data_IF_009145494436
#
_entry.id   IF_009145494436
#
_cell.length_a   1.000
_cell.length_b   1.000
_cell.length_c   1.000
_cell.angle_alpha   90.00
_cell.angle_beta   90.00
_cell.angle_gamma   90.00
#
_symmetry.space_group_name_H-M   'P 1'
#
loop_
_entity.id
_entity.type
_entity.pdbx_description
1 polymer ?
#
# COMPACT_ATOMS: atom_id res chain seq x y z
N UNK A 1 -2.37 -28.02 13.62
CA UNK A 1 -3.02 -27.00 13.13
C UNK A 1 -3.43 -26.15 13.31
N UNK A 2 -2.80 -25.01 12.36
CA UNK A 2 -3.57 -23.84 12.67
C UNK A 2 -4.88 -23.60 12.48
N UNK A 3 -5.23 -22.84 13.39
CA UNK A 3 -7.03 -22.24 12.82
C UNK A 3 -7.16 -21.43 11.94
N UNK A 4 -8.15 -21.26 11.26
CA UNK A 4 -8.40 -19.34 10.51
C UNK A 4 -8.48 -18.46 11.26
N UNK A 5 -9.25 -18.81 12.55
CA UNK A 5 -9.17 -17.83 13.68
C UNK A 5 -7.81 -17.47 13.99
N UNK A 6 -6.85 -18.17 14.35
CA UNK A 6 -5.29 -18.07 14.70
C UNK A 6 -4.76 -16.85 13.90
N UNK A 7 -5.33 -17.52 12.33
CA UNK A 7 -4.68 -16.66 11.40
C UNK A 7 -5.01 -15.80 11.40
N UNK A 8 -5.96 -15.07 11.10
CA UNK A 8 -7.08 -13.87 11.83
C UNK A 8 -5.96 -12.87 12.58
N UNK A 9 -6.14 -13.42 14.28
CA UNK A 9 -5.14 -12.80 14.95
C UNK A 9 -3.88 -12.79 14.72
N UNK A 10 -3.22 -13.68 14.02
CA UNK A 10 -1.81 -13.27 14.00
C UNK A 10 -1.40 -11.93 12.56
N UNK A 11 -2.60 -12.00 11.20
CA UNK A 11 -2.35 -10.47 10.91
C UNK A 11 -3.01 -9.49 11.14
N UNK A 12 -3.67 -9.54 12.19
CA UNK A 12 -4.09 -8.68 13.49
C UNK A 12 -2.84 -7.88 14.02
N UNK A 13 -1.80 -8.95 14.63
CA UNK A 13 -0.70 -8.75 14.91
C UNK A 13 0.20 -8.11 14.53
N UNK A 14 0.39 -8.43 13.05
CA UNK A 14 1.18 -8.05 12.20
C UNK A 14 0.85 -5.96 11.44
N UNK A 15 -0.38 -5.83 11.82
CA UNK A 15 -0.90 -5.12 11.34
C UNK A 15 -0.85 -3.60 12.36
N UNK A 16 -1.02 -4.43 13.88
CA UNK A 16 -0.53 -3.67 14.97
C UNK A 16 1.14 -3.15 15.00
N UNK A 17 1.72 -3.87 14.96
CA UNK A 17 3.36 -4.11 14.71
C UNK A 17 3.69 -2.54 13.69
N UNK A 18 3.16 -2.67 12.66
CA UNK A 18 3.75 -2.04 11.27
C UNK A 18 2.57 -0.70 10.98
N UNK A 19 1.39 -1.19 11.55
CA UNK A 19 0.96 0.59 11.40
C UNK A 19 0.06 0.86 12.41
N UNK A 20 0.07 1.55 13.77
CA UNK A 20 -0.74 1.27 14.77
C UNK A 20 -1.71 2.61 14.32
N UNK A 21 -1.75 3.63 13.41
CA UNK A 21 -3.09 4.20 13.19
C UNK A 21 -4.39 3.53 11.74
N UNK A 22 -3.66 2.91 11.15
CA UNK A 22 -4.41 1.79 10.56
C UNK A 22 -5.37 1.17 11.02
N UNK A 23 -4.48 0.20 12.14
CA UNK A 23 -4.74 -0.70 13.13
C UNK A 23 -6.23 0.39 14.04
N UNK A 24 -5.97 1.36 14.03
CA UNK A 24 -7.03 1.83 15.21
C UNK A 24 -8.07 1.97 14.51
N UNK A 25 -7.59 2.63 13.28
CA UNK A 25 -9.00 2.99 12.46
C UNK A 25 -9.56 1.66 11.95
N UNK A 26 -8.80 0.83 11.30
CA UNK A 26 -10.17 -0.75 10.68
C UNK A 26 -10.69 -1.40 11.56
N UNK A 27 -9.76 -1.28 13.20
CA UNK A 27 -10.48 -1.91 14.07
C UNK A 27 -12.02 -1.40 14.92
N UNK A 28 -12.49 -0.10 13.74
CA UNK A 28 -14.03 0.11 14.41
C UNK A 28 -15.05 -0.36 12.97
N UNK A 29 -14.14 -1.46 11.91
CA UNK A 29 -14.97 -1.93 11.10
C UNK A 29 -15.83 -3.19 11.78
N UNK A 30 -17.33 -3.57 11.30
CA UNK A 30 -17.76 -4.43 11.52
C UNK A 30 -16.66 -6.03 11.78
N UNK A 31 -16.83 -7.06 12.18
CA UNK A 31 -16.36 -8.02 12.60
C UNK A 31 -15.32 -8.56 11.04
N UNK A 32 -16.23 -8.63 10.36
CA UNK A 32 -16.50 -9.73 9.06
C UNK A 32 -15.08 -8.73 7.88
N UNK A 33 -15.45 -7.39 8.28
CA UNK A 33 -14.50 -6.52 7.10
C UNK A 33 -13.34 -6.36 8.09
N UNK A 34 -13.29 -5.92 9.30
CA UNK A 34 -12.21 -5.63 9.57
C UNK A 34 -10.98 -7.14 10.06
N UNK A 35 -11.38 -7.91 9.83
CA UNK A 35 -10.33 -9.17 9.72
C UNK A 35 -10.08 -10.01 8.35
N UNK A 36 -11.04 -9.26 7.36
CA UNK A 36 -10.49 -9.20 5.94
C UNK A 36 -9.52 -7.77 6.06
N UNK A 37 -9.60 -7.15 6.06
CA UNK A 37 -8.84 -5.73 5.97
C UNK A 37 -7.18 -6.24 6.91
N UNK A 38 -7.21 -7.28 8.01
CA UNK A 38 -6.14 -7.63 8.52
C UNK A 38 -5.29 -9.22 7.85
N UNK A 39 -6.26 -9.46 7.13
CA UNK A 39 -5.75 -10.72 6.05
C UNK A 39 -5.02 -9.56 4.71
N UNK A 40 -5.70 -8.47 4.08
CA UNK A 40 -5.20 -8.38 2.97
C UNK A 40 -3.91 -7.26 3.34
N UNK A 41 -4.57 -6.67 4.21
CA UNK A 41 -2.92 -5.82 5.04
C UNK A 41 -1.50 -7.01 5.12
N UNK A 42 -1.76 -7.55 5.98
CA UNK A 42 -0.50 -8.80 6.27
C UNK A 42 -0.36 -9.34 5.06
N UNK A 43 -1.33 -9.79 3.54
CA UNK A 43 -0.04 -9.71 2.26
C UNK A 43 0.27 -8.92 1.79
N UNK A 44 -0.36 -7.64 1.88
CA UNK A 44 0.50 -6.66 1.34
C UNK A 44 1.65 -6.34 2.06
N UNK A 45 1.88 -6.55 3.40
CA UNK A 45 3.25 -6.08 4.08
C UNK A 45 4.03 -7.52 3.97
N UNK A 46 4.08 -8.63 3.67
CA UNK A 46 4.82 -9.48 3.21
C UNK A 46 5.66 -9.71 1.95
N UNK A 47 4.73 -8.56 1.43
CA UNK A 47 4.89 -8.85 -0.51
C UNK A 47 6.37 -7.58 0.11
N UNK A 48 5.88 -6.39 0.69
CA UNK A 48 6.83 -5.26 1.06
C UNK A 48 8.13 -5.82 1.52
N UNK A 49 7.30 -6.46 3.11
CA UNK A 49 8.98 -6.73 4.00
C UNK A 49 9.76 -7.78 3.05
N UNK A 50 9.43 -8.91 2.11
CA UNK A 50 10.60 -9.56 1.15
C UNK A 50 11.66 -9.06 0.20
N UNK A 51 11.49 -7.87 0.44
CA UNK A 51 12.84 -6.96 -0.47
C UNK A 51 13.15 -6.00 0.10
N UNK A 52 12.60 -4.69 1.09
CA UNK A 52 13.10 -3.78 1.77
C UNK A 52 13.72 -4.96 2.82
N UNK A 53 13.31 -5.14 3.83
CA UNK A 53 13.44 -5.52 5.22
C UNK A 53 14.44 -7.22 4.71
N UNK A 54 13.94 -8.11 3.94
CA UNK A 54 14.46 -9.45 3.90
C UNK A 54 15.88 -9.73 2.82
N UNK A 55 15.43 -8.68 1.61
CA UNK A 55 16.00 -9.09 0.83
C UNK A 55 15.79 -9.99 -0.29
N UNK A 56 14.88 -10.71 -0.21
CA UNK A 56 14.52 -12.56 -0.53
C UNK A 56 13.20 -12.47 -1.78
N UNK A 57 13.91 -12.12 -3.02
CA UNK A 57 13.39 -12.41 -4.29
C UNK A 57 12.42 -14.08 -4.11
N UNK A 58 12.99 -14.50 -3.53
CA UNK A 58 12.23 -16.13 -3.49
C UNK A 58 11.55 -16.30 -2.81
N UNK A 59 11.32 -15.43 -1.56
CA UNK A 59 9.90 -15.46 -0.80
C UNK A 59 9.29 -14.54 -1.49
N UNK A 60 9.12 -13.48 -2.52
CA UNK A 60 8.33 -12.69 -3.33
C UNK A 60 7.59 -13.82 -4.17
N UNK A 61 8.53 -14.41 -4.90
CA UNK A 61 8.15 -15.54 -5.85
C UNK A 61 7.28 -16.29 -5.04
N UNK A 62 7.32 -16.89 -3.87
CA UNK A 62 6.34 -17.84 -3.35
C UNK A 62 5.31 -17.38 -2.52
N UNK A 63 5.64 -16.33 -2.07
CA UNK A 63 4.04 -15.83 -2.28
C UNK A 63 2.81 -14.86 -3.36
N UNK A 64 3.86 -14.81 -4.47
CA UNK A 64 3.01 -14.95 -5.85
C UNK A 64 2.41 -16.09 -5.87
N UNK A 65 3.06 -17.28 -5.85
CA UNK A 65 2.72 -18.37 -6.23
C UNK A 65 1.58 -19.03 -5.40
N UNK A 66 1.48 -18.44 -3.99
CA UNK A 66 0.25 -18.94 -3.17
C UNK A 66 -0.94 -17.91 -3.73
N UNK A 67 -0.77 -16.55 -3.69
CA UNK A 67 -1.39 -15.92 -4.60
C UNK A 67 -2.33 -16.31 -5.20
N UNK A 68 -1.41 -17.02 -6.44
CA UNK A 68 -1.95 -17.70 -7.74
C UNK A 68 -3.23 -19.17 -7.18
N UNK A 69 -2.19 -19.74 -6.57
CA UNK A 69 -3.13 -20.97 -6.20
C UNK A 69 -4.57 -20.56 -5.33
N UNK A 70 -4.56 -19.68 -4.87
CA UNK A 70 -5.99 -19.01 -3.80
C UNK A 70 -6.93 -18.09 -5.27
N UNK A 71 -6.63 -17.85 -6.41
CA UNK A 71 -7.04 -17.06 -7.44
C UNK A 71 -8.12 -18.36 -8.13
N UNK A 72 -7.03 -19.52 -8.34
CA UNK A 72 -7.30 -20.33 -9.38
C UNK A 72 -8.48 -21.63 -8.53
N UNK A 73 -8.30 -21.00 -7.20
CA UNK A 73 -9.87 -22.02 -6.03
C UNK A 73 -9.10 -23.12 -5.88
N UNK A 74 -7.54 -23.37 -5.81
CA UNK A 74 -7.14 -24.92 -6.02
C UNK A 74 -6.79 -25.51 -4.77
N UNK A 75 -7.31 -24.58 -3.83
CA UNK A 75 -6.82 -25.22 -2.29
C UNK A 75 -7.90 -25.82 -1.51
N UNK A 76 -7.37 -26.75 -1.58
CA UNK A 76 -8.11 -27.90 -0.36
C UNK A 76 -7.00 -28.02 1.26
N UNK A 77 -7.46 -28.91 1.97
CA UNK A 77 -7.67 -28.96 3.29
C UNK A 77 -6.15 -29.50 3.98
N UNK A 78 -5.43 -29.99 2.26
CA UNK A 78 -4.18 -30.23 2.58
C UNK A 78 -2.95 -29.37 2.27
N UNK A 79 -3.63 -28.75 1.77
CA UNK A 79 -2.24 -27.32 1.04
C UNK A 79 -1.34 -26.72 2.22
N UNK A 80 -0.40 -26.66 1.90
CA UNK A 80 0.79 -26.15 2.39
C UNK A 80 0.93 -24.90 1.74
N UNK A 81 0.82 -23.62 2.53
CA UNK A 81 1.07 -22.46 1.63
C UNK A 81 3.02 -22.43 1.98
N UNK A 82 3.67 -21.47 0.84
CA UNK A 82 4.86 -21.80 0.79
C UNK A 82 5.38 -20.37 1.37
N UNK A 83 4.84 -19.23 1.44
CA UNK A 83 5.47 -18.43 1.66
C UNK A 83 4.84 -17.95 3.59
N UNK A 84 3.54 -18.24 3.17
CA UNK A 84 3.26 -17.60 4.96
C UNK A 84 1.96 -18.46 4.90
N UNK A 85 1.87 -19.58 5.87
CA UNK A 85 0.68 -20.33 6.26
C UNK A 85 -0.31 -19.98 6.83
N UNK A 86 0.14 -19.22 8.10
CA UNK A 86 -1.33 -18.43 8.56
C UNK A 86 -1.52 -16.99 7.81
N UNK A 87 -0.85 -16.42 7.72
CA UNK A 87 -1.47 -14.89 6.23
C UNK A 87 -2.06 -15.48 5.33
N UNK A 88 -1.44 -16.69 4.66
CA UNK A 88 -2.19 -17.47 3.21
C UNK A 88 -3.52 -18.43 3.73
N UNK A 89 -4.22 -18.41 4.84
CA UNK A 89 -4.76 -19.24 4.96
C UNK A 89 -6.03 -18.53 5.57
N UNK A 90 -5.47 -17.12 6.18
CA UNK A 90 -6.74 -15.88 6.26
C UNK A 90 -6.88 -15.46 5.24
N UNK A 91 -5.92 -15.26 4.32
CA UNK A 91 -6.37 -14.73 2.93
C UNK A 91 -7.11 -15.64 1.93
N UNK A 92 -6.88 -16.75 2.05
CA UNK A 92 -7.86 -17.64 1.62
C UNK A 92 -9.77 -18.03 1.82
N UNK A 93 -9.30 -17.73 3.43
CA UNK A 93 -11.20 -17.66 3.94
C UNK A 93 -11.39 -16.68 3.29
N UNK A 94 -10.93 -15.18 3.52
CA UNK A 94 -11.38 -14.00 2.89
C UNK A 94 -11.63 -13.95 2.12
N UNK A 95 -10.88 -14.62 0.62
CA UNK A 95 -10.90 -14.55 -0.44
C UNK A 95 -12.36 -15.43 -0.76
N UNK A 96 -13.14 -16.36 -0.50
CA UNK A 96 -13.98 -17.43 -0.06
C UNK A 96 -15.61 -16.34 -0.10
N UNK A 97 -14.95 -15.25 0.41
CA UNK A 97 -16.03 -13.86 1.17
C UNK A 97 -16.49 -12.53 -0.17
N UNK A 98 -15.03 -12.19 -0.01
CA UNK A 98 -15.05 -11.34 -1.16
C UNK A 98 -14.37 -11.71 -2.52
N UNK A 99 -15.34 -10.91 -3.25
CA UNK A 99 -14.23 -10.84 -5.06
C UNK A 99 -13.09 -10.00 -4.83
N UNK A 100 -11.94 -10.66 -4.10
CA UNK A 100 -10.74 -9.94 -4.35
C UNK A 100 -10.06 -9.57 -6.17
N UNK A 101 -9.78 -8.09 -6.07
CA UNK A 101 -8.99 -7.97 -6.86
C UNK A 101 -7.60 -8.20 -6.94
N UNK A 102 -7.28 -9.60 -8.06
CA UNK A 102 -6.03 -9.93 -7.91
C UNK A 102 -4.94 -9.35 -8.67
N UNK A 103 -5.51 -8.59 -9.96
CA UNK A 103 -4.05 -7.89 -10.44
C UNK A 103 -3.71 -7.16 -9.85
N UNK A 104 -4.59 -6.09 -8.78
CA UNK A 104 -3.45 -5.35 -7.88
C UNK A 104 -2.45 -5.48 -7.04
N UNK A 105 -2.80 -7.12 -6.61
CA UNK A 105 -1.38 -7.59 -5.76
C UNK A 105 -0.39 -8.32 -6.92
N UNK A 106 -1.07 -8.15 -8.00
CA UNK A 106 0.64 -8.92 -9.01
C UNK A 106 1.40 -7.37 -8.96
N UNK A 107 0.39 -6.35 -9.46
CA UNK A 107 0.98 -4.78 -9.77
C UNK A 107 1.66 -4.65 -8.31
N UNK A 108 1.36 -4.67 -7.38
CA UNK A 108 2.11 -4.46 -5.92
C UNK A 108 3.70 -5.16 -5.74
N UNK A 109 3.41 -6.41 -6.68
CA UNK A 109 4.53 -7.62 -6.09
C UNK A 109 5.31 -6.97 -7.27
N UNK A 110 5.19 -6.90 -8.81
CA UNK A 110 6.03 -5.97 -9.64
C UNK A 110 6.78 -4.60 -8.83
N UNK A 111 5.74 -4.06 -8.95
CA UNK A 111 6.44 -2.89 -7.96
C UNK A 111 7.12 -2.60 -7.11
N UNK A 112 7.32 -3.59 -5.92
CA UNK A 112 8.17 -4.04 -4.97
C UNK A 112 9.51 -4.95 -5.55
N UNK A 113 9.57 -5.46 -6.83
CA UNK A 113 10.31 -5.53 -7.09
C UNK A 113 11.28 -5.51 -8.07
N UNK A 114 10.75 -4.35 -8.82
CA UNK A 114 11.52 -3.01 -9.26
C UNK A 114 12.19 -2.60 -8.25
N UNK A 115 11.92 -2.13 -7.46
CA UNK A 115 12.47 -1.12 -5.75
C UNK A 115 13.93 -1.72 -5.69
N UNK A 116 13.97 -3.21 -5.73
CA UNK A 116 14.88 -3.92 -5.08
C UNK A 116 16.26 -3.17 -5.92
N UNK A 117 16.39 -2.72 -6.80
CA UNK A 117 17.63 -2.29 -7.46
C UNK A 117 16.89 -0.84 -8.00
N UNK A 118 16.30 0.35 -7.08
CA UNK A 118 16.03 1.45 -6.87
C UNK A 118 17.23 2.26 -7.60
N UNK A 119 16.72 2.90 -8.62
CA UNK A 119 17.48 3.92 -9.36
C UNK A 119 16.48 5.23 -9.50
N UNK A 120 17.27 6.50 -8.68
CA UNK A 120 16.31 7.68 -8.96
C UNK A 120 15.76 7.91 -10.19
N UNK A 121 14.27 8.03 -10.21
CA UNK A 121 13.48 8.35 -11.22
C UNK A 121 13.86 9.38 -12.37
N UNK A 122 14.30 9.69 -13.28
CA UNK A 122 14.63 10.38 -14.17
C UNK A 122 13.16 11.22 -14.64
N UNK A 123 11.97 10.79 -14.71
CA UNK A 123 10.78 11.56 -15.02
C UNK A 123 9.74 11.32 -13.98
N UNK A 124 9.09 12.44 -13.57
CA UNK A 124 8.59 12.87 -12.85
C UNK A 124 6.71 11.78 -12.94
N UNK A 125 6.84 11.58 -14.08
CA UNK A 125 5.69 10.21 -14.14
C UNK A 125 6.19 9.14 -13.62
N UNK A 126 7.75 9.01 -13.60
CA UNK A 126 7.91 7.26 -12.77
C UNK A 126 8.08 7.51 -11.46
N UNK A 127 7.92 8.35 -10.51
CA UNK A 127 7.48 8.78 -9.18
C UNK A 127 6.14 8.01 -9.46
N UNK A 128 4.85 8.89 -10.05
CA UNK A 128 3.65 8.72 -9.76
C UNK A 128 3.43 6.95 -9.50
N UNK A 129 4.18 6.65 -10.98
CA UNK A 129 3.87 4.99 -11.16
C UNK A 129 4.28 4.16 -10.11
N UNK A 130 5.15 4.70 -9.30
CA UNK A 130 5.81 4.00 -8.05
C UNK A 130 4.89 4.18 -6.76
N UNK A 131 4.04 5.18 -7.04
CA UNK A 131 2.84 5.78 -5.75
C UNK A 131 2.12 4.56 -6.12
N UNK A 132 1.27 4.88 -7.16
CA UNK A 132 0.37 3.66 -7.91
C UNK A 132 0.78 2.00 -7.70
N UNK A 133 2.16 1.69 -7.82
CA UNK A 133 2.58 0.51 -7.59
C UNK A 133 2.39 -0.05 -5.86
N UNK A 134 3.35 0.75 -5.31
CA UNK A 134 3.52 0.41 -3.64
C UNK A 134 2.09 0.75 -2.33
N UNK A 135 1.19 2.03 -3.18
CA UNK A 135 0.23 1.72 -2.32
C UNK A 135 -1.02 2.41 -3.22
N UNK A 136 -1.20 2.86 -3.79
CA UNK A 136 -2.86 2.79 -5.46
C UNK A 136 -3.28 1.71 -5.34
N UNK A 137 -2.41 0.71 -5.43
CA UNK A 137 -2.51 -0.96 -5.51
C UNK A 137 -3.28 -1.08 -4.11
N UNK A 138 -2.95 -1.08 -3.14
CA UNK A 138 -3.13 -1.61 -1.44
C UNK A 138 -4.49 -1.13 -1.52
N UNK A 139 -4.94 0.45 -1.92
CA UNK A 139 -6.50 1.03 -1.94
C UNK A 139 -7.50 0.11 -2.68
N UNK A 140 -7.05 -0.55 -3.77
CA UNK A 140 -7.52 -1.29 -4.97
C UNK A 140 -7.70 -2.82 -4.25
N UNK A 141 -6.51 -3.30 -3.79
CA UNK A 141 -6.76 -4.55 -3.31
C UNK A 141 -8.23 -4.44 -1.81
N UNK A 142 -8.41 -3.52 -1.24
CA UNK A 142 -9.03 -3.61 -0.23
C UNK A 142 -10.48 -2.83 -0.47
N UNK A 143 -10.56 -2.72 -2.00
CA UNK A 143 -11.97 -1.91 -2.30
C UNK A 143 -13.03 -3.04 -2.02
N UNK A 144 -12.97 -4.28 -2.32
CA UNK A 144 -13.87 -5.32 -1.80
C UNK A 144 -14.34 -5.71 -1.20
N UNK A 145 -13.58 -5.13 -0.04
CA UNK A 145 -14.33 -5.41 1.62
C UNK A 145 -14.73 -4.43 1.89
N UNK A 146 -14.35 -2.65 1.30
CA UNK A 146 -14.85 -1.46 2.11
C UNK A 146 -16.03 -0.64 1.00
N UNK A 147 -16.41 -1.82 0.02
CA UNK A 147 -17.44 -1.45 -0.84
C UNK A 147 -18.66 -2.64 -0.91
N UNK A 148 -19.82 -2.54 -1.40
CA UNK A 148 -20.88 -2.97 -1.63
C UNK A 148 -20.74 -3.99 -2.66
N UNK A 149 -20.48 -2.99 -4.10
CA UNK A 149 -20.15 -3.21 -5.17
C UNK A 149 -18.91 -2.50 -5.54
N UNK A 150 -17.84 -2.91 -5.77
CA UNK A 150 -16.94 -2.53 -6.69
C UNK A 150 -17.02 -2.27 -7.58
N UNK A 151 -16.90 -0.19 -7.97
CA UNK A 151 -16.61 0.15 -9.86
C UNK A 151 -15.48 0.41 -9.79
N UNK A 152 -15.36 1.02 -11.49
CA UNK A 152 -14.49 1.54 -11.89
C UNK A 152 -14.41 3.04 -10.84
N UNK A 153 -15.38 3.95 -10.43
CA UNK A 153 -15.34 5.28 -9.25
C UNK A 153 -14.29 4.21 -8.36
N UNK A 154 -14.99 3.55 -7.48
CA UNK A 154 -14.49 2.89 -6.17
C UNK A 154 -12.83 2.96 -6.13
N UNK A 155 -12.46 1.84 -7.42
CA UNK A 155 -10.96 1.70 -7.79
C UNK A 155 -10.35 3.07 -7.75
N UNK A 156 -10.55 3.85 -9.07
CA UNK A 156 -9.77 5.06 -8.49
C UNK A 156 -10.32 5.88 -7.64
N UNK A 157 -10.92 6.00 -7.03
CA UNK A 157 -11.09 6.83 -5.24
C UNK A 157 -9.73 6.14 -4.56
N UNK A 158 -10.24 4.85 -4.36
CA UNK A 158 -9.20 4.17 -3.34
C UNK A 158 -7.93 4.49 -3.86
N UNK A 159 -7.70 4.36 -4.98
CA UNK A 159 -6.05 4.37 -6.15
C UNK A 159 -5.53 6.30 -5.29
N UNK A 160 -6.37 6.77 -5.98
CA UNK A 160 -6.09 8.36 -5.67
C UNK A 160 -5.66 8.78 -4.03
N UNK A 161 -6.56 7.79 -2.98
CA UNK A 161 -6.20 7.97 -1.59
C UNK A 161 -4.50 7.23 -1.23
N UNK A 162 -4.67 6.45 -2.35
CA UNK A 162 -3.11 5.34 -1.90
C UNK A 162 -1.75 6.76 -1.92
N UNK A 163 -2.23 6.91 -3.28
CA UNK A 163 -1.11 7.90 -4.03
C UNK A 163 -0.68 9.05 -3.51
N UNK A 164 -1.87 9.61 -2.86
CA UNK A 164 -1.48 10.58 -2.04
C UNK A 164 -1.03 10.71 -0.19
N UNK A 165 -1.70 8.84 -0.05
CA UNK A 165 -0.47 8.89 1.36
C UNK A 165 0.64 8.26 1.19
N UNK A 166 0.95 7.67 -0.18
CA UNK A 166 2.67 7.60 -0.21
C UNK A 166 3.24 8.98 -0.78
N UNK A 167 2.84 10.02 -1.17
CA UNK A 167 3.57 10.97 -1.55
C UNK A 167 3.92 11.81 -0.51
N UNK A 168 2.60 11.33 0.59
CA UNK A 168 2.96 11.88 1.94
C UNK A 168 3.92 11.53 3.01
N UNK A 169 4.03 10.19 2.64
CA UNK A 169 5.18 9.27 3.23
C UNK A 169 6.51 9.99 2.86
N UNK A 170 7.02 10.00 0.96
CA UNK A 170 7.37 10.66 0.80
C UNK A 170 7.91 12.04 1.47
N UNK A 171 7.48 13.06 1.41
CA UNK A 171 7.54 14.35 1.92
C UNK A 171 7.80 14.60 2.89
N UNK A 172 7.66 13.37 4.01
CA UNK A 172 7.48 13.64 5.65
C UNK A 172 8.95 12.95 5.86
N UNK A 173 9.28 11.91 4.75
CA UNK A 173 10.96 11.02 5.44
C UNK A 173 11.91 11.24 4.04
N UNK A 174 12.00 12.69 3.74
CA UNK A 174 13.07 12.81 2.81
C UNK A 174 14.30 12.72 3.14
N UNK A 175 14.83 13.13 4.78
CA UNK A 175 16.12 12.92 5.01
C UNK A 175 16.22 11.46 5.27
N UNK A 176 15.38 10.66 6.08
CA UNK A 176 15.14 9.26 5.93
C UNK A 176 15.83 8.70 5.05
N UNK A 177 15.02 8.84 4.28
CA UNK A 177 15.07 8.44 2.99
C UNK A 177 16.27 8.38 2.07
N UNK A 178 16.75 9.54 1.70
CA UNK A 178 18.17 9.83 2.04
C UNK A 178 19.45 9.11 2.27
N UNK A 179 19.51 8.72 3.61
CA UNK A 179 20.08 8.17 4.41
C UNK A 179 20.32 6.66 4.39
N UNK A 180 19.09 6.46 3.39
CA UNK A 180 19.32 4.73 3.08
C UNK A 180 19.38 4.68 1.55
N UNK A 181 20.03 6.07 0.91
CA UNK A 181 20.48 6.37 -0.14
C UNK A 181 19.19 6.32 -1.50
N UNK A 182 17.94 6.35 -0.49
CA UNK A 182 16.78 6.57 -1.64
C UNK A 182 16.48 8.49 -1.91
N UNK A 183 16.17 8.64 -3.35
CA UNK A 183 15.91 9.99 -3.20
C UNK A 183 14.56 9.42 -4.31
N UNK A 184 13.60 10.35 -4.31
CA UNK A 184 12.35 10.13 -4.81
C UNK A 184 12.15 10.63 -5.80
N UNK A 185 12.18 12.37 -5.26
CA UNK A 185 11.81 13.00 -6.44
C UNK A 185 12.65 13.17 -7.43
N UNK A 186 12.22 13.10 -8.67
CA UNK A 186 12.54 12.77 -10.33
C UNK A 186 13.58 13.99 -10.06
N UNK A 187 14.55 13.12 -11.54
CA UNK A 187 15.15 14.41 -12.15
C UNK A 187 15.36 15.60 -12.49
N UNK A 188 13.79 15.51 -13.53
CA UNK A 188 13.52 16.30 -14.28
C UNK A 188 12.82 17.33 -12.94
N UNK A 189 12.10 16.74 -11.89
CA UNK A 189 11.73 18.16 -11.00
C UNK A 189 12.56 19.06 -9.85
N UNK A 190 14.05 17.86 -9.65
CA UNK A 190 14.87 18.71 -8.96
C UNK A 190 15.66 19.83 -10.09
N UNK A 191 15.94 19.76 -11.64
CA UNK A 191 16.13 20.59 -12.39
C UNK A 191 15.41 21.48 -12.59
N UNK A 192 14.24 21.65 -12.84
CA UNK A 192 12.77 22.23 -12.57
C UNK A 192 12.82 23.43 -11.54
N UNK A 193 12.70 22.83 -10.55
CA UNK A 193 13.19 23.99 -9.24
C UNK A 193 14.34 24.28 -9.53
N UNK A 194 15.14 24.10 -9.19
CA UNK A 194 16.95 24.13 -9.30
C UNK A 194 17.40 23.28 -8.00
N UNK A 195 16.55 22.76 -7.47
CA UNK A 195 17.34 22.16 -6.43
C UNK A 195 18.36 21.25 -6.42
N UNK A 196 19.34 21.19 -5.64
CA UNK A 196 20.39 20.73 -5.00
C UNK A 196 19.74 20.03 -3.98
N UNK A 197 19.48 18.36 -4.39
CA UNK A 197 19.00 17.08 -3.08
C UNK A 197 20.35 17.43 -1.63
N UNK A 198 21.48 17.87 -2.13
CA UNK A 198 22.31 17.08 -0.74
C UNK A 198 22.32 18.61 -0.25
N UNK A 199 22.03 19.97 -0.56
CA UNK A 199 21.28 20.44 0.10
C UNK A 199 20.58 20.73 1.30
N UNK A 200 19.49 20.08 0.74
CA UNK A 200 18.41 19.36 1.31
C UNK A 200 18.82 18.61 2.51
N UNK A 201 19.73 18.00 2.78
CA UNK A 201 20.29 16.88 3.39
C UNK A 201 20.50 17.33 4.40
N UNK A 202 21.74 18.21 3.96
CA UNK A 202 22.85 19.48 4.86
C UNK A 202 21.46 20.38 5.89
N UNK A 203 20.51 20.32 5.46
CA UNK A 203 18.86 21.18 5.88
C UNK A 203 19.34 22.16 5.78
N UNK A 204 19.34 22.73 4.39
CA UNK A 204 19.55 23.88 4.05
C UNK A 204 18.04 24.00 3.15
N UNK A 205 17.10 24.74 4.01
CA UNK A 205 16.02 24.71 3.55
C UNK A 205 15.80 26.15 2.87
N UNK A 206 16.14 25.95 1.52
CA UNK A 206 15.82 26.80 -0.02
C UNK A 206 14.72 27.12 -0.23
N UNK A 207 14.30 28.34 -0.68
CA UNK A 207 13.39 28.54 -1.50
C UNK A 207 12.59 27.43 -2.63
N UNK A 208 13.81 26.85 -3.18
CA UNK A 208 13.55 26.32 -4.51
C UNK A 208 13.39 24.42 -3.87
N UNK A 209 13.44 24.46 -2.70
CA UNK A 209 13.24 23.00 -2.24
C UNK A 209 11.62 23.22 -1.41
N UNK A 210 10.92 24.40 -0.93
CA UNK A 210 10.32 24.63 -0.57
C UNK A 210 9.50 24.34 -1.45
N UNK A 211 9.37 25.47 -2.83
CA UNK A 211 8.45 25.26 -3.85
C UNK A 211 8.32 23.88 -4.29
N UNK A 212 9.63 22.78 -4.53
CA UNK A 212 9.41 21.46 -4.77
C UNK A 212 8.25 20.64 -4.15
N UNK A 213 8.57 21.00 -2.94
CA UNK A 213 7.94 20.36 -1.58
C UNK A 213 6.37 20.79 -1.94
N UNK A 214 6.30 22.09 -2.15
CA UNK A 214 4.78 22.51 -2.24
C UNK A 214 4.20 22.23 -3.12
N UNK A 215 5.02 21.81 -3.96
CA UNK A 215 3.88 21.26 -5.43
C UNK A 215 3.38 19.79 -5.53
N UNK A 216 4.71 18.95 -4.64
CA UNK A 216 3.94 17.67 -4.22
C UNK A 216 2.79 18.06 -3.61
N UNK A 217 2.85 18.47 -1.97
CA UNK A 217 1.93 18.46 -1.42
C UNK A 217 0.43 18.91 -2.13
N UNK A 218 0.83 19.65 -2.72
CA UNK A 218 -0.39 20.14 -3.63
C UNK A 218 -1.12 19.00 -4.50
N UNK A 219 -0.35 18.31 -4.91
CA UNK A 219 -1.07 17.00 -5.76
C UNK A 219 -1.98 16.28 -4.74
N UNK A 220 -0.63 15.40 -3.36
CA UNK A 220 -1.67 14.99 -2.48
C UNK A 220 -2.78 15.58 -1.78
N UNK A 221 -2.91 16.40 -1.92
CA UNK A 221 -3.64 17.65 -0.87
C UNK A 221 -5.28 17.40 -1.89
N UNK A 222 -4.83 17.57 -3.28
CA UNK A 222 -5.58 17.25 -3.97
C UNK A 222 -6.49 15.77 -4.49
N UNK A 223 -5.65 15.13 -4.64
CA UNK A 223 -6.20 13.49 -4.55
C UNK A 223 -7.01 13.14 -3.25
N UNK A 224 -6.32 13.70 -1.79
CA UNK A 224 -6.89 13.49 -0.56
C UNK A 224 -8.37 14.45 -0.97
N UNK A 225 -8.41 15.40 -1.35
CA UNK A 225 -9.86 16.22 -1.74
C UNK A 225 -10.63 15.23 -2.52
N UNK A 226 -10.14 15.08 -3.21
CA UNK A 226 -10.95 14.12 -4.43
C UNK A 226 -11.67 12.53 -4.29
N UNK A 227 -10.93 11.72 -3.31
CA UNK A 227 -10.97 11.05 -1.95
C UNK A 227 -12.42 11.29 -1.16
N UNK A 228 -11.99 12.09 -0.40
CA UNK A 228 -13.14 13.03 0.19
C UNK A 228 -14.41 13.58 0.00
N UNK A 229 -14.59 14.06 -1.05
CA UNK A 229 -15.75 14.15 -1.63
C UNK A 229 -16.57 13.16 -2.58
N UNK A 230 -15.68 11.74 -3.05
CA UNK A 230 -16.48 10.55 -3.24
C UNK A 230 -16.90 9.39 -2.44
N UNK A 231 -16.33 9.69 -1.22
CA UNK A 231 -16.33 8.79 0.45
C UNK A 231 -18.10 7.66 -0.17
N UNK A 232 -19.12 8.36 -0.74
CA UNK A 232 -20.22 7.46 -0.98
C UNK A 232 -20.26 6.30 -1.68
N UNK A 233 -18.91 6.04 -2.53
CA UNK A 233 -18.62 4.87 -3.11
C UNK A 233 -18.33 3.76 -2.16
N UNK A 234 -18.16 4.24 -1.20
CA UNK A 234 -18.08 3.35 0.32
C UNK A 234 -18.89 2.81 1.27
N UNK A 235 -19.03 1.42 2.19
CA UNK A 235 -20.19 1.66 2.78
C UNK A 235 -20.01 2.92 3.97
N UNK A 236 -21.21 3.27 4.72
CA UNK A 236 -21.30 3.81 5.18
C UNK A 236 -20.46 3.57 6.61
N UNK A 237 -20.05 2.34 6.94
CA UNK A 237 -19.07 2.37 8.14
C UNK A 237 -17.75 2.39 7.81
N UNK A 238 -17.25 2.43 6.44
CA UNK A 238 -15.49 2.43 6.15
C UNK A 238 -15.82 3.91 5.79
N UNK A 239 -16.66 4.70 6.04
CA UNK A 239 -16.52 6.11 5.56
C UNK A 239 -15.34 7.21 6.24
N UNK A 240 -16.16 6.76 7.61
CA UNK A 240 -15.28 7.38 8.94
C UNK A 240 -13.99 6.62 8.83
N UNK A 241 -13.72 5.56 8.64
CA UNK A 241 -12.50 5.16 8.26
C UNK A 241 -11.80 5.58 7.90
N UNK A 242 -12.03 5.70 6.21
CA UNK A 242 -11.09 6.34 5.32
C UNK A 242 -11.17 7.91 5.72
N UNK A 243 -11.93 8.25 5.78
CA UNK A 243 -11.65 9.98 6.22
C UNK A 243 -10.61 10.31 7.32
N UNK A 244 -11.04 9.38 8.36
CA UNK A 244 -9.39 9.58 9.42
C UNK A 244 -8.16 9.24 8.76
N UNK A 245 -7.91 8.09 7.91
CA UNK A 245 -7.02 7.89 6.98
C UNK A 245 -6.10 8.86 6.17
N UNK A 246 -7.14 9.73 5.68
CA UNK A 246 -6.76 10.28 4.96
C UNK A 246 -6.97 12.31 5.74
N UNK A 247 -6.86 12.36 7.06
CA UNK A 247 -6.30 13.33 7.78
C UNK A 247 -5.68 13.08 8.71
#
# INVERSE_FOLDING_TARGET
MTTVNESYKYCHQIMKKHSKSFSYAFDLLPESERRAVWAVYAVCRIIDDSIDEEQNPQKLQAIKEDIQLIESQQVDSTVQFKSNQRIMLAFYDTSQNYKMEYQSFYNLIESVFEDEHFEMFVKDEELMRYCYGVAGTVGEVLSPILTEQPSHETYEVARELGEALQLTNILRDVGEDFEKGRIYFSREMLNQYDVNIEDVYQQQLTDNYINLWEHYAQIAEKDYQFALDHLNVFKPEARLIIELAAR
#
